data_IF_155923316534
#
_entry.id   IF_155923316534
#
_cell.length_a   1.000
_cell.length_b   1.000
_cell.length_c   1.000
_cell.angle_alpha   90.00
_cell.angle_beta   90.00
_cell.angle_gamma   90.00
#
_symmetry.space_group_name_H-M   'P 1'
#
loop_
_entity.id
_entity.type
_entity.pdbx_description
1 polymer ?
#
# COMPACT_ATOMS: atom_id res chain seq x y z
N UNK A 1 -25.86 -17.72 -12.43
CA UNK A 1 -25.98 -16.40 -13.07
C UNK A 1 -26.76 -15.13 -12.07
N UNK A 2 -25.94 -14.14 -11.63
CA UNK A 2 -26.77 -12.97 -11.24
C UNK A 2 -25.65 -12.56 -9.89
N UNK A 3 -24.31 -12.61 -10.37
CA UNK A 3 -23.65 -12.13 -8.78
C UNK A 3 -22.78 -10.57 -9.52
N UNK A 4 -22.62 -10.19 -11.02
CA UNK A 4 -22.27 -9.72 -11.91
C UNK A 4 -22.31 -7.77 -11.88
N UNK A 5 -23.56 -7.49 -10.51
CA UNK A 5 -24.10 -6.11 -10.94
C UNK A 5 -23.65 -5.23 -9.47
N UNK A 6 -22.47 -5.03 -9.34
CA UNK A 6 -22.54 -3.59 -8.68
C UNK A 6 -21.02 -3.04 -8.95
N UNK A 7 -20.86 -2.79 -10.42
CA UNK A 7 -19.91 -1.70 -10.77
C UNK A 7 -20.46 -0.38 -10.60
N UNK A 8 -19.93 -0.09 -8.94
CA UNK A 8 -20.68 1.19 -8.92
C UNK A 8 -19.45 2.27 -9.94
N UNK A 9 -20.82 2.97 -10.75
CA UNK A 9 -19.96 4.29 -11.62
C UNK A 9 -19.25 4.62 -10.91
N UNK A 10 -18.05 5.59 -10.96
CA UNK A 10 -17.16 6.48 -10.10
C UNK A 10 -18.21 7.84 -10.15
N UNK A 11 -18.75 7.71 -8.64
CA UNK A 11 -19.06 9.10 -8.50
C UNK A 11 -18.00 9.77 -8.22
N UNK A 12 -17.83 11.30 -8.65
CA UNK A 12 -17.26 12.11 -8.11
C UNK A 12 -16.86 13.02 -6.93
N UNK A 13 -17.82 11.85 -5.98
CA UNK A 13 -17.57 12.30 -4.42
C UNK A 13 -16.17 12.24 -3.95
N UNK A 14 -15.90 13.00 -3.95
CA UNK A 14 -14.38 12.85 -3.12
C UNK A 14 -14.64 12.79 -1.88
N UNK A 15 -14.49 11.47 -1.36
CA UNK A 15 -14.50 11.03 0.23
C UNK A 15 -13.45 11.99 1.06
N UNK A 16 -13.94 12.80 1.84
CA UNK A 16 -13.32 13.82 2.85
C UNK A 16 -11.73 13.12 3.57
N UNK A 17 -10.92 13.52 3.35
CA UNK A 17 -9.55 13.27 3.39
C UNK A 17 -8.46 14.10 4.47
N UNK A 18 -7.36 13.72 5.15
CA UNK A 18 -6.94 14.63 5.96
C UNK A 18 -6.94 16.12 5.93
N UNK A 19 -6.11 16.22 4.46
CA UNK A 19 -6.16 17.73 3.89
C UNK A 19 -7.46 18.21 3.66
N UNK A 20 -8.59 18.01 3.72
CA UNK A 20 -9.74 18.77 3.81
C UNK A 20 -10.22 18.97 4.99
N UNK A 21 -9.67 18.24 6.11
CA UNK A 21 -10.00 18.88 7.52
C UNK A 21 -9.01 20.11 7.84
N UNK A 22 -8.21 20.70 7.20
CA UNK A 22 -7.38 21.53 7.46
C UNK A 22 -6.45 21.15 8.56
N UNK A 23 -5.75 20.09 8.10
CA UNK A 23 -4.93 19.39 8.96
C UNK A 23 -3.34 19.85 8.74
N UNK A 24 -2.48 20.43 9.47
CA UNK A 24 -1.13 20.98 9.02
C UNK A 24 -0.08 20.23 8.74
N UNK A 25 -0.78 19.54 7.81
CA UNK A 25 0.43 18.25 6.60
C UNK A 25 1.24 18.64 5.41
N UNK A 26 2.54 18.26 6.28
CA UNK A 26 3.71 19.26 5.32
C UNK A 26 4.05 18.58 3.99
N UNK A 27 4.35 19.63 3.22
CA UNK A 27 4.77 19.34 2.17
C UNK A 27 3.71 19.42 1.11
N UNK A 28 4.09 19.24 -0.28
CA UNK A 28 3.10 19.98 -1.71
C UNK A 28 2.94 18.02 -2.15
N UNK A 29 1.74 18.17 -2.18
CA UNK A 29 0.96 17.04 -2.68
C UNK A 29 0.71 17.03 -3.96
N UNK A 30 0.70 15.75 -4.59
CA UNK A 30 0.54 16.13 -6.48
C UNK A 30 -0.91 15.97 -6.35
N UNK A 31 -1.07 15.77 -7.96
CA UNK A 31 -2.98 16.17 -8.27
C UNK A 31 -3.64 15.17 -7.36
N UNK A 32 -3.76 14.12 -7.30
CA UNK A 32 -4.38 13.78 -6.57
C UNK A 32 -3.82 12.55 -5.40
N UNK A 33 -2.89 13.61 -4.87
CA UNK A 33 -2.26 13.45 -3.11
C UNK A 33 -2.18 11.95 -3.21
N UNK A 34 -1.71 10.81 -4.20
CA UNK A 34 -1.76 9.56 -4.19
C UNK A 34 -0.25 8.74 -4.62
N UNK A 35 -0.28 7.48 -4.25
CA UNK A 35 0.74 6.92 -5.30
C UNK A 35 0.69 6.85 -7.02
N UNK A 36 -0.65 7.22 -7.44
CA UNK A 36 -0.81 7.26 -8.67
C UNK A 36 -0.30 8.82 -9.56
N UNK A 37 0.34 9.43 -8.60
CA UNK A 37 0.48 10.67 -9.20
C UNK A 37 1.83 10.31 -9.81
N UNK A 38 2.78 8.98 -9.07
CA UNK A 38 3.87 8.42 -9.49
C UNK A 38 3.49 8.44 -11.07
N UNK A 39 4.48 8.59 -12.05
CA UNK A 39 3.98 8.72 -14.14
C UNK A 39 3.98 7.18 -13.93
N UNK A 40 2.85 6.90 -14.69
CA UNK A 40 2.39 5.15 -14.79
C UNK A 40 2.47 4.60 -13.95
N UNK A 41 2.35 4.69 -12.79
CA UNK A 41 1.92 3.90 -11.71
C UNK A 41 0.24 4.01 -11.31
N UNK A 42 -0.50 2.37 -12.06
CA UNK A 42 -1.81 2.13 -11.70
C UNK A 42 -2.21 1.23 -10.39
N UNK A 43 -3.57 1.90 -9.98
CA UNK A 43 -3.79 1.27 -9.11
C UNK A 43 -5.06 0.59 -8.68
N UNK A 44 -5.52 -0.55 -8.60
CA UNK A 44 -6.97 -1.32 -8.80
C UNK A 44 -7.08 -2.72 -7.38
N UNK A 45 -8.64 -2.77 -7.44
CA UNK A 45 -8.98 -3.02 -6.47
C UNK A 45 -10.11 -4.52 -6.45
N UNK A 46 -9.86 -4.98 -5.69
CA UNK A 46 -11.16 -6.07 -5.43
C UNK A 46 -11.67 -5.67 -4.17
N UNK A 47 -12.62 -5.24 -3.73
CA UNK A 47 -13.04 -5.51 -2.35
C UNK A 47 -14.10 -6.61 -2.06
N UNK A 48 -13.92 -7.70 -1.52
CA UNK A 48 -15.03 -8.08 -0.92
C UNK A 48 -15.71 -8.16 0.73
N UNK A 49 -17.57 -7.90 0.27
CA UNK A 49 -18.08 -7.44 1.79
C UNK A 49 -19.76 -8.22 2.01
N UNK A 50 -19.55 -8.84 2.69
CA UNK A 50 -20.94 -9.80 3.16
C UNK A 50 -20.98 -10.08 4.25
N UNK A 51 -21.42 -8.84 4.75
CA UNK A 51 -21.49 -9.10 6.00
C UNK A 51 -22.63 -10.28 6.87
N UNK A 52 -23.41 -11.00 6.37
CA UNK A 52 -24.15 -11.46 6.92
C UNK A 52 -23.26 -13.50 6.25
N UNK A 53 -22.34 -13.29 5.88
CA UNK A 53 -21.22 -14.08 5.48
C UNK A 53 -20.09 -13.77 6.47
N UNK A 54 -19.68 -13.19 7.41
CA UNK A 54 -18.31 -12.19 7.91
C UNK A 54 -17.36 -12.27 7.20
N UNK A 55 -17.98 -11.76 5.68
CA UNK A 55 -16.60 -11.26 4.96
C UNK A 55 -16.21 -9.68 4.63
N UNK A 56 -15.09 -9.56 4.73
CA UNK A 56 -14.37 -8.21 5.09
C UNK A 56 -13.12 -8.70 4.13
N UNK A 57 -12.82 -8.61 3.32
CA UNK A 57 -11.48 -8.74 2.16
C UNK A 57 -11.48 -8.50 1.02
N UNK A 58 -9.92 -8.43 0.70
CA UNK A 58 -10.19 -7.90 -0.67
C UNK A 58 -8.51 -8.12 -1.22
N UNK A 59 -8.36 -7.42 -2.62
CA UNK A 59 -7.23 -7.31 -3.08
C UNK A 59 -6.79 -6.04 -3.42
N UNK A 60 -5.95 -5.54 -3.25
CA UNK A 60 -5.42 -4.32 -3.66
C UNK A 60 -3.99 -4.99 -4.99
N UNK A 61 -4.15 -4.08 -5.95
CA UNK A 61 -3.36 -4.68 -7.19
C UNK A 61 -2.61 -3.18 -7.38
N UNK A 62 -1.20 -2.91 -7.28
CA UNK A 62 -0.30 -2.29 -7.94
C UNK A 62 0.62 -2.18 -8.59
N UNK A 63 0.55 -1.35 -10.26
CA UNK A 63 0.86 -2.17 -11.46
C UNK A 63 2.40 -0.52 -11.79
N UNK A 64 3.27 -0.93 -11.29
CA UNK A 64 4.78 0.44 -12.06
C UNK A 64 4.79 0.78 -13.16
N UNK A 65 4.27 0.24 -14.37
CA UNK A 65 4.54 0.51 -15.72
C UNK A 65 3.23 0.37 -16.04
N UNK A 66 1.72 0.37 -15.99
CA UNK A 66 0.41 0.17 -15.73
C UNK A 66 0.11 0.22 -17.21
N UNK A 67 0.65 1.39 -18.15
CA UNK A 67 0.97 1.02 -19.69
C UNK A 67 1.72 0.40 -20.64
N UNK A 68 2.52 -0.63 -20.17
CA UNK A 68 3.23 -1.34 -20.50
C UNK A 68 2.69 -2.51 -20.85
N UNK A 69 2.91 -2.96 -21.94
CA UNK A 69 2.74 -4.16 -22.50
C UNK A 69 4.17 -5.03 -22.48
N UNK A 70 5.31 -4.68 -21.62
CA UNK A 70 6.48 -5.35 -21.92
C UNK A 70 6.66 -5.46 -20.25
N UNK A 71 7.30 -6.38 -19.71
CA UNK A 71 7.58 -7.06 -18.48
C UNK A 71 9.19 -6.83 -18.59
N UNK A 72 8.81 -5.09 -17.65
CA UNK A 72 10.20 -4.45 -17.63
C UNK A 72 10.75 -4.71 -16.04
N UNK A 73 11.63 -5.20 -16.02
CA UNK A 73 11.74 -4.87 -14.50
C UNK A 73 11.85 -3.27 -13.53
N UNK A 74 11.55 -3.90 -12.63
CA UNK A 74 11.04 -2.41 -11.20
C UNK A 74 12.40 -2.27 -10.75
N UNK A 75 12.85 -1.47 -10.57
CA UNK A 75 14.19 -0.99 -9.47
C UNK A 75 13.57 -0.89 -8.06
N UNK A 76 13.78 -2.12 -7.21
CA UNK A 76 12.88 -2.16 -5.83
C UNK A 76 14.34 -1.85 -4.60
N UNK A 77 14.01 -1.77 -2.99
CA UNK A 77 14.27 -2.04 -2.38
C UNK A 77 13.43 -2.47 -1.63
N UNK A 78 13.84 -3.65 -0.63
CA UNK A 78 12.73 -4.16 0.93
C UNK A 78 13.68 -3.42 1.87
N UNK A 79 12.63 -3.35 2.86
CA UNK A 79 13.04 -3.40 4.75
C UNK A 79 11.86 -3.91 5.19
N UNK A 80 12.48 -4.44 5.88
CA UNK A 80 11.25 -5.02 7.46
C UNK A 80 11.86 -4.74 8.71
N UNK A 81 11.11 -4.10 9.39
CA UNK A 81 10.75 -3.31 10.79
C UNK A 81 11.19 -4.22 11.50
N UNK A 82 10.07 -5.02 11.37
CA UNK A 82 9.62 -6.81 11.77
C UNK A 82 9.33 -7.81 10.72
N UNK A 83 9.34 -8.83 11.18
CA UNK A 83 9.36 -10.19 10.23
C UNK A 83 8.13 -11.08 10.24
N UNK A 84 7.03 -10.27 11.17
CA UNK A 84 5.89 -11.01 11.38
C UNK A 84 4.64 -10.79 10.28
N UNK A 85 5.04 -11.40 9.32
CA UNK A 85 4.36 -10.85 8.05
C UNK A 85 5.29 -11.30 6.84
N UNK A 86 4.43 -11.61 5.63
CA UNK A 86 4.96 -12.09 4.42
C UNK A 86 4.61 -11.06 3.45
N UNK A 87 5.96 -11.04 2.65
CA UNK A 87 5.85 -10.06 1.14
C UNK A 87 6.98 -11.22 0.73
N UNK A 88 6.38 -11.79 -0.65
CA UNK A 88 7.63 -12.52 -1.67
C UNK A 88 8.19 -11.86 -2.47
N UNK A 89 9.48 -12.55 -2.80
CA UNK A 89 10.07 -12.07 -4.27
C UNK A 89 10.92 -11.11 -3.35
N UNK A 90 11.35 -11.35 -2.24
CA UNK A 90 12.37 -9.88 -1.14
C UNK A 90 13.28 -10.61 -1.65
N UNK A 91 13.96 -12.05 -1.32
CA UNK A 91 15.01 -12.63 -1.66
C UNK A 91 15.81 -12.13 -2.94
N UNK A 92 14.91 -12.15 -4.07
CA UNK A 92 15.57 -11.68 -5.65
C UNK A 92 15.74 -10.05 -4.91
N UNK A 93 14.63 -9.32 -4.57
CA UNK A 93 15.03 -7.76 -4.38
C UNK A 93 15.84 -7.51 -3.94
N UNK A 94 16.77 -8.22 -2.77
CA UNK A 94 17.49 -8.07 -2.17
C UNK A 94 19.00 -8.31 -2.72
N UNK A 95 18.85 -9.24 -3.39
CA UNK A 95 19.97 -9.84 -4.51
C UNK A 95 20.45 -9.40 -5.59
N UNK A 96 19.03 -8.68 -6.45
CA UNK A 96 19.54 -8.32 -7.77
C UNK A 96 19.14 -6.62 -7.93
N UNK A 97 18.38 -6.27 -6.85
CA UNK A 97 17.48 -5.31 -6.81
C UNK A 97 16.47 -4.62 -7.55
N UNK A 98 15.81 -5.31 -7.57
CA UNK A 98 14.97 -5.31 -8.97
C UNK A 98 13.42 -6.83 -8.84
N UNK A 99 12.09 -6.37 -9.41
CA UNK A 99 11.42 -7.56 -9.28
C UNK A 99 10.45 -6.86 -10.96
N UNK A 100 9.96 -8.14 -11.18
CA UNK A 100 9.23 -7.60 -12.74
C UNK A 100 7.56 -8.00 -12.25
N UNK A 101 6.39 -7.25 -12.92
CA UNK A 101 5.14 -7.51 -12.31
C UNK A 101 4.51 -6.61 -11.68
N UNK A 102 3.39 -7.20 -11.13
CA UNK A 102 2.67 -6.03 -9.91
C UNK A 102 3.21 -6.51 -8.42
N UNK A 103 2.64 -5.36 -7.96
CA UNK A 103 2.54 -5.61 -6.35
C UNK A 103 1.04 -5.72 -5.75
N UNK A 104 1.03 -6.67 -5.03
CA UNK A 104 -0.21 -7.31 -4.31
C UNK A 104 -0.25 -7.31 -3.09
N UNK A 105 -1.33 -6.55 -2.46
CA UNK A 105 -2.00 -6.55 -1.12
C UNK A 105 -3.12 -7.40 -0.75
N UNK A 106 -3.11 -8.05 0.41
CA UNK A 106 -4.38 -9.02 0.62
C UNK A 106 -4.11 -9.14 1.92
N UNK A 107 -4.94 -10.56 2.26
CA UNK A 107 -4.95 -10.60 3.56
C UNK A 107 -3.80 -12.37 3.94
N UNK A 108 -3.87 -12.72 5.08
CA UNK A 108 -2.38 -13.81 5.35
C UNK A 108 -2.34 -14.93 4.63
N UNK A 109 -4.11 -14.97 4.92
CA UNK A 109 -4.16 -16.71 4.03
C UNK A 109 -4.63 -16.65 2.22
N UNK A 110 -4.56 -15.29 1.97
CA UNK A 110 -4.61 -15.33 1.05
C UNK A 110 -3.60 -15.20 -0.06
N UNK A 111 -2.23 -15.15 0.57
CA UNK A 111 -0.75 -14.92 -0.46
C UNK A 111 -1.05 -15.58 -1.20
N UNK A 112 -0.78 -17.16 -1.11
CA UNK A 112 -0.49 -18.10 -2.09
C UNK A 112 -1.61 -18.46 -3.28
N UNK A 113 -3.20 -18.14 -2.98
CA UNK A 113 -4.18 -17.59 -4.20
C UNK A 113 -3.33 -16.40 -5.10
N UNK A 114 -3.59 -15.13 -4.36
CA UNK A 114 -3.09 -14.04 -4.83
C UNK A 114 -1.98 -14.07 -5.47
N UNK A 115 -1.00 -14.75 -5.28
CA UNK A 115 0.21 -14.89 -5.75
C UNK A 115 0.10 -15.43 -7.18
N UNK A 116 -0.97 -17.17 -7.28
CA UNK A 116 -0.87 -17.33 -8.35
C UNK A 116 -1.77 -16.77 -9.07
N UNK A 117 -2.87 -15.95 -8.61
CA UNK A 117 -3.91 -14.71 -10.00
C UNK A 117 -2.57 -14.16 -10.27
N UNK A 118 -2.41 -13.37 -9.58
CA UNK A 118 -1.00 -12.58 -9.91
C UNK A 118 -0.18 -12.94 -11.40
N UNK A 119 0.64 -14.13 -10.97
CA UNK A 119 1.43 -15.17 -12.25
C UNK A 119 0.63 -15.23 -12.88
N UNK A 120 -0.78 -15.37 -13.03
CA UNK A 120 -1.88 -15.86 -14.04
C UNK A 120 -1.78 -14.59 -15.11
N UNK A 121 -2.16 -13.30 -14.58
CA UNK A 121 -2.26 -12.30 -15.27
C UNK A 121 -1.09 -11.54 -15.80
N UNK A 122 0.13 -12.03 -15.13
CA UNK A 122 1.58 -11.53 -15.91
C UNK A 122 2.14 -12.46 -17.05
N UNK A 123 1.18 -14.08 -17.12
CA UNK A 123 1.59 -14.50 -18.13
C UNK A 123 0.40 -14.45 -19.53
N UNK A 124 -0.39 -13.84 -19.03
CA UNK A 124 -1.69 -13.27 -20.32
C UNK A 124 -1.22 -11.28 -20.69
N UNK A 125 -0.86 -10.57 -19.46
CA UNK A 125 -0.12 -9.50 -20.17
C UNK A 125 1.12 -9.71 -21.06
N UNK A 126 1.82 -10.54 -20.64
CA UNK A 126 3.01 -10.03 -20.99
C UNK A 126 3.35 -11.60 -21.81
N UNK A 127 2.46 -11.97 -22.38
CA UNK A 127 2.68 -13.31 -23.44
C UNK A 127 3.76 -13.34 -23.89
N UNK A 128 3.69 -11.95 -24.67
CA UNK A 128 5.16 -12.14 -25.88
C UNK A 128 6.47 -12.51 -25.20
N UNK A 129 6.86 -11.90 -24.47
CA UNK A 129 8.18 -12.51 -23.12
C UNK A 129 8.17 -13.85 -22.57
N UNK A 130 7.13 -14.44 -22.20
CA UNK A 130 6.88 -15.54 -21.98
C UNK A 130 7.06 -16.59 -23.29
N UNK A 131 6.41 -16.55 -24.49
CA UNK A 131 6.25 -17.19 -25.00
C UNK A 131 8.00 -17.22 -26.11
N UNK A 132 8.68 -15.82 -26.25
CA UNK A 132 10.24 -16.08 -27.05
C UNK A 132 11.48 -15.95 -26.10
N UNK A 133 11.04 -15.94 -24.77
CA UNK A 133 12.51 -16.02 -24.45
C UNK A 133 12.58 -17.47 -23.54
N UNK A 134 13.86 -17.81 -23.89
CA UNK A 134 13.98 -19.17 -23.18
C UNK A 134 14.03 -19.41 -22.04
N UNK A 135 14.21 -18.43 -20.74
CA UNK A 135 14.22 -18.23 -19.53
C UNK A 135 13.42 -17.25 -18.50
N UNK A 136 11.93 -17.36 -19.16
CA UNK A 136 10.88 -16.47 -18.75
C UNK A 136 10.63 -17.35 -17.26
N UNK A 137 10.56 -15.81 -16.58
CA UNK A 137 9.60 -16.51 -15.31
C UNK A 137 8.86 -15.31 -14.69
N UNK A 138 7.74 -15.63 -13.84
CA UNK A 138 6.51 -14.67 -13.11
C UNK A 138 7.37 -14.68 -11.39
N UNK A 139 7.56 -13.52 -10.97
CA UNK A 139 7.60 -13.33 -9.47
C UNK A 139 6.99 -12.42 -9.02
N UNK A 140 5.72 -11.76 -8.81
CA UNK A 140 4.90 -10.72 -8.75
C UNK A 140 5.28 -10.80 -7.34
N UNK A 141 5.20 -9.73 -7.00
CA UNK A 141 5.34 -9.30 -5.39
C UNK A 141 4.05 -9.45 -4.38
N UNK A 142 3.78 -9.96 -3.45
CA UNK A 142 2.35 -10.40 -2.44
C UNK A 142 2.79 -10.08 -1.46
N UNK A 143 2.58 -8.75 -0.69
CA UNK A 143 2.17 -8.92 0.71
C UNK A 143 0.67 -9.08 1.45
N UNK A 144 0.91 -9.10 3.03
CA UNK A 144 -0.70 -9.09 3.63
C UNK A 144 -0.22 -8.70 4.72
N UNK A 145 -1.45 -8.42 5.61
CA UNK A 145 -1.69 -8.11 6.91
C UNK A 145 -3.22 -8.70 7.19
N UNK A 146 -3.18 -8.79 8.53
CA UNK A 146 -3.94 -9.88 9.37
C UNK A 146 -5.03 -9.22 9.63
N UNK A 147 -6.39 -9.86 8.75
CA UNK A 147 -8.42 -9.23 8.67
C UNK A 147 -8.68 -10.13 9.73
N UNK A 148 -8.57 -11.10 10.71
CA UNK A 148 -9.39 -12.01 10.83
C UNK A 148 -9.85 -11.32 11.91
N UNK A 149 -10.23 -9.96 12.67
CA UNK A 149 -11.24 -10.10 13.52
C UNK A 149 -12.24 -9.40 13.30
N UNK A 150 -12.16 -8.68 11.50
CA UNK A 150 -13.75 -8.12 11.30
C UNK A 150 -13.92 -9.20 9.91
N UNK A 151 -13.22 -10.24 9.52
CA UNK A 151 -13.74 -11.06 8.18
C UNK A 151 -13.26 -12.72 8.73
N UNK A 152 -13.84 -13.62 8.63
CA UNK A 152 -13.83 -14.68 8.47
C UNK A 152 -12.53 -15.63 7.42
N UNK A 153 -11.64 -14.77 8.49
CA UNK A 153 -10.27 -15.12 7.85
C UNK A 153 -10.12 -16.81 6.95
N UNK A 154 -10.65 -17.54 7.95
CA UNK A 154 -10.68 -19.43 7.69
C UNK A 154 -11.60 -19.65 7.03
N UNK A 155 -12.51 -18.62 6.23
CA UNK A 155 -13.11 -19.27 5.12
C UNK A 155 -12.41 -19.30 3.75
N UNK A 156 -11.34 -18.75 3.79
CA UNK A 156 -10.47 -18.66 2.49
C UNK A 156 -11.37 -18.03 1.19
N UNK A 157 -11.80 -17.13 1.04
CA UNK A 157 -12.56 -16.94 0.42
C UNK A 157 -11.92 -16.25 -1.39
N UNK A 158 -10.93 -15.42 -0.93
CA UNK A 158 -10.20 -14.98 -1.99
C UNK A 158 -9.71 -16.06 -2.58
N UNK A 159 -9.72 -15.99 -4.06
CA UNK A 159 -9.43 -16.92 -5.38
C UNK A 159 -8.84 -16.08 -6.18
N UNK A 160 -7.81 -16.53 -7.22
CA UNK A 160 -6.68 -15.85 -8.22
C UNK A 160 -7.41 -15.14 -8.38
N UNK A 161 -8.71 -15.21 -9.51
CA UNK A 161 -9.22 -14.24 -10.50
C UNK A 161 -10.12 -12.86 -9.68
N UNK A 162 -9.91 -13.37 -8.37
CA UNK A 162 -9.90 -11.68 -7.01
C UNK A 162 -8.64 -10.60 -7.72
N UNK A 163 -7.17 -11.21 -7.93
CA UNK A 163 -6.00 -10.75 -7.79
C UNK A 163 -5.93 -10.20 -9.47
N UNK A 164 -6.88 -11.17 -10.61
CA UNK A 164 -6.95 -10.14 -11.78
C UNK A 164 -7.72 -9.72 -11.76
N UNK A 165 -8.67 -9.37 -11.24
CA UNK A 165 -9.70 -8.75 -11.32
C UNK A 165 -9.53 -7.03 -10.57
N UNK A 166 -8.41 -7.26 -9.42
CA UNK A 166 -7.79 -5.89 -9.40
C UNK A 166 -6.90 -5.49 -10.10
N UNK A 167 -6.10 -6.31 -10.54
CA UNK A 167 -4.72 -5.50 -11.30
C UNK A 167 -5.91 -5.22 -13.20
N UNK A 168 -6.61 -5.68 -13.43
CA UNK A 168 -7.33 -5.34 -14.94
C UNK A 168 -8.13 -4.24 -14.37
N UNK A 169 -8.61 -4.00 -12.89
CA UNK A 169 -9.14 -2.52 -13.05
C UNK A 169 -8.08 -1.60 -12.69
N UNK A 170 -6.77 -1.87 -12.62
CA UNK A 170 -5.94 -0.37 -12.29
C UNK A 170 -5.39 0.30 -13.28
N UNK A 171 -5.89 1.58 -12.35
CA UNK A 171 -6.12 2.93 -13.34
C UNK A 171 -5.21 3.83 -12.29
N UNK A 172 -4.83 4.77 -13.25
CA UNK A 172 -4.07 6.14 -12.61
C UNK A 172 -5.38 6.95 -12.16
N UNK A 173 -5.22 8.09 -11.12
CA UNK A 173 -5.89 8.92 -11.00
C UNK A 173 -6.60 9.03 -9.03
N UNK A 174 -7.35 9.20 -8.92
CA UNK A 174 -7.99 9.21 -7.26
C UNK A 174 -8.31 8.08 -6.91
N UNK A 175 -8.28 7.36 -5.68
CA UNK A 175 -7.78 6.37 -4.92
C UNK A 175 -9.40 5.78 -4.21
N UNK A 176 -9.49 4.92 -4.09
CA UNK A 176 -10.77 4.73 -3.07
C UNK A 176 -9.74 4.03 -2.02
N UNK A 177 -10.18 4.71 -0.87
CA UNK A 177 -9.19 4.35 0.89
C UNK A 177 -10.25 3.91 1.48
N UNK A 178 -9.12 3.59 2.97
CA UNK A 178 -10.42 2.55 4.23
C UNK A 178 -10.62 1.62 3.86
N UNK A 179 -12.10 0.95 3.65
CA UNK A 179 -12.27 -0.15 3.24
C UNK A 179 -12.09 -0.44 1.88
N UNK A 180 -11.03 -0.30 1.29
CA UNK A 180 -11.36 -1.05 -0.36
C UNK A 180 -9.87 -1.94 -0.25
N UNK A 181 -10.12 -2.81 -1.15
CA UNK A 181 -9.27 -4.11 -1.38
C UNK A 181 -8.72 -4.71 -0.46
N UNK A 182 -7.60 -4.73 -0.68
CA UNK A 182 -6.50 -5.56 0.69
C UNK A 182 -7.36 -4.98 2.04
N UNK A 183 -7.41 -3.33 2.25
CA UNK A 183 -7.53 -2.79 3.00
C UNK A 183 -9.57 -2.93 3.92
N UNK A 184 -9.79 -3.58 3.93
CA UNK A 184 -11.33 -3.46 4.02
C UNK A 184 -11.36 -4.14 5.40
N UNK A 185 -10.65 -4.83 5.57
CA UNK A 185 -10.57 -6.04 6.85
C UNK A 185 -9.89 -5.34 7.80
N UNK A 186 -9.30 -4.00 7.89
CA UNK A 186 -7.93 -3.72 8.86
C UNK A 186 -8.18 -3.15 9.58
N UNK A 187 -7.67 -2.97 11.22
CA UNK A 187 -8.15 -2.22 12.04
C UNK A 187 -6.31 -1.38 12.27
N UNK A 188 -6.68 -0.08 12.25
CA UNK A 188 -5.37 0.78 12.64
C UNK A 188 -5.39 1.71 13.96
N UNK A 189 -4.52 1.34 15.21
CA UNK A 189 -4.86 1.73 16.06
C UNK A 189 -6.37 1.83 16.97
N UNK A 190 -6.40 0.77 16.77
CA UNK A 190 -8.24 -0.05 17.37
C UNK A 190 -8.94 1.07 16.79
N UNK A 191 -9.19 1.79 15.86
CA UNK A 191 -9.96 2.64 15.03
C UNK A 191 -9.91 1.69 13.66
N UNK A 192 -11.55 1.29 12.56
CA UNK A 192 -11.25 0.98 11.44
C UNK A 192 -10.29 1.40 10.48
N UNK A 193 -9.22 1.00 10.11
CA UNK A 193 -8.40 1.12 9.39
C UNK A 193 -8.49 1.11 7.77
N UNK A 194 -7.44 0.62 7.21
CA UNK A 194 -7.57 0.22 5.56
C UNK A 194 -6.55 0.71 4.70
N UNK A 195 -6.63 0.94 3.03
CA UNK A 195 -6.15 1.33 2.39
C UNK A 195 -6.36 2.75 2.47
N UNK A 196 -5.02 3.53 2.30
CA UNK A 196 -4.79 5.09 2.57
C UNK A 196 -3.16 4.99 1.47
N UNK A 197 -3.08 5.97 1.23
CA UNK A 197 -2.65 6.58 -0.32
C UNK A 197 -2.02 8.52 0.02
N UNK A 198 -0.84 8.99 -0.55
CA UNK A 198 -0.53 10.24 -0.19
C UNK A 198 0.39 10.39 -1.26
N UNK A 199 1.05 11.80 -1.81
CA UNK A 199 2.54 12.18 -2.78
C UNK A 199 2.89 12.72 -2.68
N UNK A 200 4.10 13.66 -3.14
CA UNK A 200 4.63 14.52 -2.78
C UNK A 200 5.95 14.97 -3.78
N UNK A 201 5.47 16.47 -4.57
CA UNK A 201 6.30 16.96 -5.50
C UNK A 201 7.29 17.30 -4.49
N UNK A 202 8.13 16.85 -5.17
CA UNK A 202 9.99 16.51 -4.64
C UNK A 202 10.42 17.95 -5.88
N UNK A 203 11.43 19.16 -5.42
CA UNK A 203 12.13 19.26 -6.02
C UNK A 203 13.35 19.43 -5.79
N UNK A 204 14.30 19.28 -6.62
CA UNK A 204 16.27 18.16 -6.33
C UNK A 204 16.79 19.18 -7.73
N UNK A 205 17.29 19.94 -7.14
CA UNK A 205 18.20 20.79 -8.48
C UNK A 205 17.26 21.49 -9.28
N UNK A 206 17.09 21.53 -10.47
CA UNK A 206 16.30 21.93 -11.56
C UNK A 206 15.35 20.89 -11.68
N UNK A 207 15.26 20.12 -11.43
CA UNK A 207 14.01 18.74 -11.73
C UNK A 207 12.70 18.83 -10.44
N UNK A 208 11.80 18.24 -10.95
CA UNK A 208 10.22 17.96 -9.64
C UNK A 208 10.64 16.48 -10.27
N UNK A 209 10.36 15.81 -8.91
CA UNK A 209 10.50 14.87 -8.84
C UNK A 209 9.37 14.19 -8.18
N UNK A 210 8.60 13.23 -8.17
CA UNK A 210 6.96 12.66 -7.25
C UNK A 210 7.30 11.29 -6.64
N UNK A 211 7.08 11.58 -5.63
CA UNK A 211 7.32 10.41 -4.50
C UNK A 211 5.90 10.37 -3.81
N UNK A 212 5.28 8.92 -4.13
CA UNK A 212 4.27 8.69 -3.65
C UNK A 212 4.06 7.42 -2.36
N UNK A 213 3.27 7.21 -1.65
CA UNK A 213 3.15 5.73 -1.03
C UNK A 213 1.65 5.41 -0.66
N UNK A 214 1.28 4.46 -0.94
CA UNK A 214 0.04 3.18 -0.83
C UNK A 214 0.24 2.50 0.88
N UNK A 215 -0.28 2.65 1.74
CA UNK A 215 -0.32 1.82 3.07
C UNK A 215 -1.61 0.50 2.42
N UNK A 216 -1.13 -0.54 3.81
CA UNK A 216 -2.78 -1.30 4.20
C UNK A 216 -2.41 -1.30 5.35
N UNK A 217 -2.87 -0.27 6.49
CA UNK A 217 -2.57 0.07 8.02
C UNK A 217 -3.96 -0.79 8.51
N UNK A 218 -3.14 -1.71 9.83
CA UNK A 218 -3.28 -2.84 10.16
C UNK A 218 -3.12 -2.63 11.33
N UNK A 219 -2.26 -1.35 12.36
CA UNK A 219 -0.96 -1.52 12.88
C UNK A 219 -1.68 -0.79 14.22
N UNK A 220 -1.18 -0.95 15.18
CA UNK A 220 -0.42 0.09 16.21
C UNK A 220 -2.28 -0.12 17.51
N UNK A 221 -2.00 0.28 18.25
CA UNK A 221 -3.25 0.33 19.61
C UNK A 221 -3.56 1.80 20.48
N UNK A 222 -4.85 1.75 20.70
CA UNK A 222 -5.66 3.05 20.71
C UNK A 222 -4.99 4.31 21.39
N UNK A 223 -3.93 3.95 22.68
CA UNK A 223 -2.85 4.50 23.33
C UNK A 223 -1.86 5.50 22.60
N UNK A 224 -1.40 4.64 21.62
CA UNK A 224 -0.65 5.33 20.90
C UNK A 224 -0.76 5.94 19.70
N UNK A 225 -1.81 6.10 19.37
CA UNK A 225 -1.94 7.28 18.33
C UNK A 225 -1.65 8.32 18.44
N UNK A 226 -0.74 8.86 17.48
CA UNK A 226 -0.19 9.97 17.88
C UNK A 226 -0.38 10.82 16.19
N UNK A 227 -1.04 11.94 15.71
CA UNK A 227 -1.71 12.21 14.66
C UNK A 227 -0.73 14.24 14.59
N UNK A 228 0.18 13.90 14.17
CA UNK A 228 1.22 15.80 13.62
C UNK A 228 1.19 16.15 14.98
N UNK A 229 1.66 15.41 16.31
CA UNK A 229 2.13 15.68 17.43
C UNK A 229 1.23 15.60 18.73
N UNK A 230 -0.04 15.68 18.28
CA UNK A 230 -1.24 15.63 19.23
C UNK A 230 -1.74 14.27 19.30
N UNK A 231 -1.47 13.50 21.54
CA UNK A 231 -2.25 12.21 21.29
C UNK A 231 -3.89 12.03 21.23
N UNK A 232 -4.22 11.93 19.81
CA UNK A 232 -5.61 11.38 19.76
C UNK A 232 -5.86 10.49 20.31
N UNK A 233 -5.55 9.56 20.35
CA UNK A 233 -5.54 8.20 20.96
C UNK A 233 -5.97 8.08 22.39
N UNK A 234 -5.39 9.01 23.10
CA UNK A 234 -5.50 9.67 24.83
C UNK A 234 -6.71 10.48 24.35
N UNK A 235 -7.29 11.61 23.70
CA UNK A 235 -7.83 12.41 23.76
C UNK A 235 -9.76 11.30 23.41
N UNK A 236 -9.46 10.28 22.60
CA UNK A 236 -10.63 9.88 21.96
C UNK A 236 -10.52 8.44 22.62
N UNK A 237 -10.00 8.35 23.61
CA UNK A 237 -10.20 6.69 24.49
C UNK A 237 -10.78 5.97 24.42
N UNK A 238 -11.94 5.97 24.02
CA UNK A 238 -13.33 5.47 23.97
C UNK A 238 -13.52 3.69 22.98
N UNK A 239 -14.53 3.20 23.35
CA UNK A 239 -15.07 2.36 22.26
C UNK A 239 -13.90 1.02 22.11
N UNK A 240 -12.72 0.93 22.43
CA UNK A 240 -11.68 0.24 22.59
C UNK A 240 -12.40 -1.22 22.16
N UNK A 241 -11.37 -1.73 21.25
CA UNK A 241 -11.85 -3.67 21.07
C UNK A 241 -10.49 -4.62 21.57
N UNK A 242 -9.29 -3.91 20.85
CA UNK A 242 -8.11 -4.38 21.47
C UNK A 242 -7.87 -3.90 22.78
N UNK A 243 -6.49 -5.09 23.27
CA UNK A 243 -5.84 -4.77 24.60
C UNK A 243 -4.53 -4.98 24.31
N UNK A 244 -3.86 -5.47 23.31
CA UNK A 244 -2.92 -5.41 22.59
C UNK A 244 -2.69 -5.30 21.32
N UNK A 245 -1.49 -5.03 20.54
CA UNK A 245 -1.22 -4.43 19.15
C UNK A 245 -0.72 -6.15 18.83
N UNK A 246 -1.23 -6.20 17.83
CA UNK A 246 -1.91 -8.00 16.87
C UNK A 246 -1.64 -7.82 15.41
N UNK A 247 -1.19 -6.37 15.03
CA UNK A 247 -1.45 -6.27 14.03
C UNK A 247 -0.05 -6.12 12.84
N UNK A 248 0.01 -5.19 11.59
CA UNK A 248 1.18 -5.31 10.66
C UNK A 248 0.52 -4.25 9.82
N UNK A 249 1.40 -3.30 9.32
CA UNK A 249 0.96 -2.56 7.87
C UNK A 249 2.67 -2.61 7.05
N UNK A 250 2.24 -2.91 5.75
CA UNK A 250 2.42 -3.14 4.70
C UNK A 250 2.13 -1.53 4.01
N UNK A 251 3.63 -0.86 3.52
CA UNK A 251 3.56 0.36 2.45
C UNK A 251 5.12 0.35 1.57
N UNK A 252 4.15 0.77 0.74
CA UNK A 252 4.76 0.62 -1.06
C UNK A 252 5.00 2.31 -1.27
N UNK A 253 6.26 2.40 -1.49
CA UNK A 253 6.45 3.70 -1.69
C UNK A 253 7.08 3.63 -3.32
N UNK A 254 6.55 4.49 -4.27
CA UNK A 254 6.88 4.36 -5.51
C UNK A 254 7.46 6.13 -6.06
N UNK A 255 8.67 6.47 -6.50
CA UNK A 255 8.58 7.20 -7.24
C UNK A 255 9.49 7.30 -8.50
N UNK A 256 9.69 8.77 -9.44
CA UNK A 256 10.21 8.64 -10.50
C UNK A 256 11.89 9.21 -10.47
N UNK A 257 12.01 9.37 -9.57
CA UNK A 257 13.47 9.67 -9.40
C UNK A 257 14.09 8.30 -9.54
N UNK A 258 15.06 8.81 -10.48
CA UNK A 258 16.00 7.36 -10.72
C UNK A 258 16.83 7.07 -9.49
N UNK A 259 16.38 6.10 -8.90
CA UNK A 259 17.46 5.62 -7.87
C UNK A 259 18.09 4.10 -8.04
N UNK A 260 18.89 3.97 -7.28
CA UNK A 260 19.44 2.72 -7.53
C UNK A 260 18.76 1.49 -6.55
N UNK A 261 18.88 0.58 -6.38
CA UNK A 261 18.48 -0.37 -5.50
C UNK A 261 18.48 0.18 -3.84
N UNK A 262 20.07 0.60 -3.59
CA UNK A 262 20.47 0.78 -2.14
C UNK A 262 19.46 1.85 -1.81
N UNK A 263 19.64 2.76 -2.35
CA UNK A 263 18.75 4.67 -2.33
C UNK A 263 17.59 3.93 -1.93
N UNK A 264 16.90 3.19 -2.99
CA UNK A 264 15.72 2.36 -2.47
C UNK A 264 15.26 1.67 -1.35
N UNK A 265 16.59 1.04 -0.78
CA UNK A 265 16.50 0.22 0.47
C UNK A 265 16.28 1.43 1.20
N UNK A 266 17.32 2.54 1.05
CA UNK A 266 17.13 3.67 2.28
C UNK A 266 15.94 4.34 2.21
N UNK A 267 14.78 4.24 1.07
CA UNK A 267 13.65 5.03 0.84
C UNK A 267 12.93 3.86 2.10
N UNK A 268 13.00 2.71 1.34
CA UNK A 268 11.53 1.88 2.33
C UNK A 268 12.48 1.89 3.94
N UNK A 269 13.58 2.19 4.38
CA UNK A 269 13.49 2.31 5.85
C UNK A 269 12.87 3.55 6.74
N UNK A 270 12.44 4.68 5.64
CA UNK A 270 11.87 6.05 5.93
C UNK A 270 10.26 5.29 6.12
N UNK A 271 9.79 4.14 5.69
CA UNK A 271 8.76 4.10 6.29
C UNK A 271 8.72 3.74 7.73
N UNK A 272 9.43 3.34 8.26
CA UNK A 272 9.54 2.93 9.90
C UNK A 272 9.35 4.12 10.40
N UNK A 273 9.89 5.39 10.14
CA UNK A 273 9.40 6.79 10.67
C UNK A 273 8.15 7.29 10.69
N UNK A 274 7.84 6.96 9.07
CA UNK A 274 6.40 7.78 8.95
C UNK A 274 5.48 6.76 9.36
N UNK A 275 5.64 5.55 10.21
CA UNK A 275 4.48 4.63 11.12
C UNK A 275 4.73 4.91 12.60
N UNK A 276 6.46 5.13 12.50
CA UNK A 276 7.04 5.57 14.22
C UNK A 276 6.12 7.18 14.47
N UNK A 277 5.94 8.27 13.88
CA UNK A 277 5.62 9.40 13.90
C UNK A 277 3.83 9.17 14.25
N UNK A 278 3.16 8.30 13.95
CA UNK A 278 1.87 8.34 14.33
C UNK A 278 1.35 7.77 15.79
N UNK A 279 3.25 6.94 16.38
CA UNK A 279 3.25 6.28 17.71
C UNK A 279 3.36 5.06 17.81
N UNK A 280 3.02 4.05 16.50
CA UNK A 280 3.48 3.01 17.00
C UNK A 280 4.99 2.49 17.19
N UNK A 281 5.28 1.71 18.47
CA UNK A 281 6.17 1.12 18.50
C UNK A 281 7.28 -0.10 17.67
N UNK A 282 6.03 -0.57 16.61
CA UNK A 282 6.36 -1.60 16.17
C UNK A 282 6.69 -2.96 16.79
N UNK A 283 5.52 -3.56 17.07
CA UNK A 283 4.94 -4.47 18.26
C UNK A 283 5.56 -5.65 17.91
N UNK A 284 6.26 -6.34 18.18
CA UNK A 284 6.65 -8.01 18.37
C UNK A 284 5.87 -8.48 17.14
N UNK A 285 5.05 -8.76 16.83
CA UNK A 285 3.60 -9.51 16.53
C UNK A 285 3.28 -8.91 15.54
N UNK A 286 3.81 -7.71 15.04
CA UNK A 286 4.01 -7.00 13.85
C UNK A 286 4.69 -7.37 12.68
N UNK A 287 3.58 -7.50 11.73
CA UNK A 287 4.83 -7.92 10.15
C UNK A 287 4.48 -5.78 9.43
N UNK A 288 5.50 -5.35 9.66
CA UNK A 288 6.01 -3.88 9.29
C UNK A 288 6.39 -4.09 8.65
N UNK A 289 6.01 -4.20 6.92
CA UNK A 289 6.97 -4.55 5.71
C UNK A 289 7.17 -3.68 4.66
N UNK A 290 7.92 -3.18 4.22
CA UNK A 290 8.07 -1.68 3.23
C UNK A 290 8.68 -2.26 2.13
N UNK A 291 8.32 -1.41 1.08
CA UNK A 291 9.01 -1.79 -0.42
C UNK A 291 8.94 -0.49 -1.11
N UNK A 292 10.14 -0.08 -1.16
CA UNK A 292 10.37 1.00 -2.49
C UNK A 292 10.88 0.88 -3.82
N UNK A 293 9.60 1.38 -4.65
CA UNK A 293 10.34 1.41 -5.94
C UNK A 293 10.43 2.72 -7.01
N UNK A 294 11.24 2.34 -8.32
CA UNK A 294 11.19 3.69 -9.06
C UNK A 294 11.35 2.85 -10.59
N UNK A 295 10.38 3.85 -10.91
CA UNK A 295 9.97 4.18 -12.19
C UNK A 295 11.00 4.98 -13.78
N UNK A 296 11.69 5.73 -12.49
CA UNK A 296 12.94 7.24 -12.75
C UNK A 296 13.44 6.57 -14.31
N UNK A 297 13.73 5.15 -14.23
CA UNK A 297 14.67 4.26 -15.47
C UNK A 297 14.34 2.92 -15.62
N UNK A 298 13.14 3.31 -16.78
CA UNK A 298 13.22 1.74 -17.24
C UNK A 298 14.11 1.47 -17.92
N UNK A 299 14.65 0.23 -17.90
CA UNK A 299 15.37 -0.58 -18.78
C UNK A 299 14.72 -1.82 -19.16
N UNK A 300 15.39 -2.65 -20.20
CA UNK A 300 15.04 -3.54 -20.75
C UNK A 300 14.67 -5.02 -19.96
N UNK A 301 14.51 -5.94 -20.40
CA UNK A 301 14.26 -7.37 -19.45
C UNK A 301 15.99 -7.70 -19.43
N UNK A 302 16.52 -7.97 -18.28
CA UNK A 302 17.73 -8.22 -17.97
C UNK A 302 18.49 -9.81 -18.86
N UNK A 303 17.55 -10.30 -19.55
CA UNK A 303 18.24 -11.70 -20.33
C UNK A 303 18.32 -11.60 -21.57
N UNK A 304 17.50 -10.28 -21.69
CA UNK A 304 17.44 -9.92 -23.38
C UNK A 304 18.46 -8.51 -23.48
N UNK A 305 19.25 -7.79 -22.94
CA UNK A 305 19.84 -6.66 -22.76
C UNK A 305 21.32 -6.96 -23.33
N UNK A 306 21.83 -6.25 -23.61
CA UNK A 306 23.63 -6.12 -23.67
C UNK A 306 24.22 -6.09 -22.44
N UNK A 307 25.25 -6.85 -22.80
CA UNK A 307 26.24 -7.12 -21.89
C UNK A 307 26.51 -6.02 -21.02
N UNK A 308 26.31 -5.12 -21.24
CA UNK A 308 27.19 -3.99 -20.86
C UNK A 308 25.51 -2.76 -21.12
N UNK A 309 25.22 -2.02 -19.98
CA UNK A 309 24.39 -0.98 -20.42
C UNK A 309 24.23 0.49 -19.18
N UNK A 310 23.72 1.35 -19.63
CA UNK A 310 23.99 2.59 -18.87
C UNK A 310 23.08 2.55 -17.84
N UNK A 311 22.86 3.42 -16.96
CA UNK A 311 21.83 3.57 -16.07
C UNK A 311 21.48 4.42 -15.50
N UNK A 312 20.84 5.75 -15.31
CA UNK A 312 20.70 6.98 -15.01
C UNK A 312 20.44 6.61 -13.32
N UNK A 313 21.36 7.05 -12.71
CA UNK A 313 21.39 7.30 -10.85
C UNK A 313 21.47 8.82 -10.43
N UNK A 314 20.19 9.09 -9.51
CA UNK A 314 20.42 10.24 -8.71
C UNK A 314 21.83 10.28 -7.74
N UNK A 315 22.62 11.42 -7.22
CA UNK A 315 23.70 11.34 -6.77
C UNK A 315 23.43 11.15 -5.14
N UNK A 316 23.60 10.18 -4.34
CA UNK A 316 23.00 9.74 -2.90
C UNK A 316 23.04 10.87 -2.00
N UNK A 317 23.83 12.22 -2.39
CA UNK A 317 24.22 13.26 -1.71
C UNK A 317 23.43 14.56 -1.73
N UNK A 318 22.43 13.93 -2.63
CA UNK A 318 21.02 15.13 -3.02
C UNK A 318 19.43 14.37 -2.78
N UNK A 319 20.03 12.95 -2.16
CA UNK A 319 18.37 12.37 -1.68
C UNK A 319 17.64 12.69 -0.36
N UNK A 320 17.95 13.28 0.40
CA UNK A 320 17.36 13.55 1.50
C UNK A 320 15.95 14.08 1.55
N UNK A 321 15.92 14.97 0.19
CA UNK A 321 14.80 15.30 0.04
C UNK A 321 13.30 14.45 0.08
N UNK A 322 13.56 13.63 -0.83
CA UNK A 322 13.14 12.62 -1.04
C UNK A 322 12.77 11.79 0.43
N UNK A 323 13.88 11.37 1.17
CA UNK A 323 13.77 10.87 2.34
C UNK A 323 12.67 11.68 3.51
N UNK A 324 12.91 12.69 3.83
CA UNK A 324 11.56 13.62 4.35
C UNK A 324 10.08 13.15 3.83
N UNK A 325 10.18 13.01 2.53
CA UNK A 325 8.81 13.26 1.50
C UNK A 325 8.49 11.83 1.82
N UNK A 326 9.15 10.61 1.65
CA UNK A 326 8.64 9.26 2.27
C UNK A 326 8.06 8.97 3.41
N UNK A 327 8.73 9.57 4.13
CA UNK A 327 8.19 10.00 5.65
C UNK A 327 6.76 10.29 6.02
N UNK A 328 6.73 11.69 5.33
CA UNK A 328 5.56 12.52 5.27
C UNK A 328 4.18 11.80 4.68
N UNK A 329 4.61 10.77 3.33
CA UNK A 329 3.92 10.20 2.30
C UNK A 329 3.31 9.03 3.40
N UNK A 330 3.95 8.34 4.13
CA UNK A 330 3.57 7.10 4.98
C UNK A 330 2.63 7.44 6.02
N UNK A 331 3.34 8.83 6.63
CA UNK A 331 2.25 9.60 7.94
C UNK A 331 0.83 9.99 7.61
N UNK A 332 0.61 10.62 6.26
CA UNK A 332 -0.53 11.08 5.89
C UNK A 332 -1.57 10.23 5.28
N UNK A 333 -0.79 9.04 4.92
CA UNK A 333 -1.77 7.80 3.89
C UNK A 333 -2.11 7.39 5.30
N UNK A 334 -1.06 6.77 6.49
CA UNK A 334 -2.18 5.80 7.72
C UNK A 334 -3.12 6.98 8.10
N UNK A 335 -3.09 8.32 8.26
CA UNK A 335 -4.17 9.28 8.50
C UNK A 335 -5.22 9.29 7.72
N UNK A 336 -4.99 9.32 6.39
CA UNK A 336 -6.28 9.01 5.12
C UNK A 336 -6.80 7.66 5.19
N UNK A 337 -5.87 6.52 5.58
CA UNK A 337 -6.68 5.23 5.72
C UNK A 337 -7.67 5.16 7.12
N UNK A 338 -7.53 5.99 7.94
CA UNK A 338 -8.09 6.24 9.53
C UNK A 338 -9.71 7.41 9.08
N UNK A 339 -9.43 8.18 8.41
CA UNK A 339 -10.33 9.31 7.91
C UNK A 339 -11.05 9.01 7.26
N UNK A 340 -10.69 7.53 6.31
CA UNK A 340 -11.61 7.14 5.38
C UNK A 340 -12.23 6.00 6.02
N UNK A 341 -12.36 5.74 7.35
CA UNK A 341 -12.93 4.62 8.14
C UNK A 341 -14.73 4.71 7.81
N UNK A 342 -15.24 3.43 8.29
CA UNK A 342 -16.33 3.63 8.57
C UNK A 342 -16.51 2.70 9.71
N UNK A 343 -17.79 2.76 10.39
CA UNK A 343 -18.71 1.98 11.54
C UNK A 343 -18.38 0.25 11.28
N UNK A 344 -17.63 -0.58 11.84
CA UNK A 344 -17.68 -2.12 11.32
C UNK A 344 -17.62 -2.80 12.60
N UNK A 345 -19.14 -3.65 12.65
CA UNK A 345 -19.36 -4.86 13.39
C UNK A 345 -17.87 -6.06 13.18
N UNK A 346 -17.56 -6.44 14.72
CA UNK A 346 -16.53 -7.68 14.55
C UNK A 346 -17.16 -8.83 14.37
N UNK A 347 -16.08 -9.85 13.82
CA UNK A 347 -16.48 -11.21 13.61
C UNK A 347 -16.03 -11.30 14.84
N UNK A 348 -14.96 -11.45 15.25
CA UNK A 348 -14.55 -12.19 16.63
C UNK A 348 -12.93 -10.98 17.27
N UNK A 349 -14.09 -10.63 18.69
CA UNK A 349 -15.06 -11.48 18.94
C UNK A 349 -16.58 -10.77 18.49
N UNK A 350 -17.68 -11.58 18.54
CA UNK A 350 -19.26 -10.73 18.27
C UNK A 350 -19.57 -10.04 19.13
N UNK A 351 -20.23 -9.00 18.56
CA UNK A 351 -20.74 -7.86 19.11
C UNK A 351 -20.73 -6.76 19.44
N UNK A 352 -19.14 -6.78 19.17
CA UNK A 352 -18.37 -5.42 19.41
C UNK A 352 -18.50 -4.43 17.87
N UNK A 353 -18.28 -3.28 17.60
CA UNK A 353 -18.28 -2.38 16.78
C UNK A 353 -16.99 -1.77 16.66
N UNK A 354 -15.75 -2.04 15.68
CA UNK A 354 -15.03 -1.16 15.12
C UNK A 354 -15.36 0.16 14.77
N UNK A 355 -15.13 1.09 15.77
CA UNK A 355 -15.77 2.17 15.11
C UNK A 355 -14.11 2.99 14.32
N UNK A 356 -15.12 3.81 13.52
CA UNK A 356 -14.29 5.12 12.89
C UNK A 356 -14.11 6.22 13.12
N UNK A 357 -12.78 6.44 13.07
CA UNK A 357 -12.20 7.38 13.85
C UNK A 357 -12.85 8.63 12.96
N UNK A 358 -13.57 9.57 14.61
CA UNK A 358 -14.39 10.90 14.67
C UNK A 358 -13.63 12.11 14.22
N UNK A 359 -14.30 12.05 12.54
CA UNK A 359 -13.49 13.15 11.94
C UNK A 359 -13.86 14.67 12.06
N UNK A 360 -15.32 14.95 13.09
CA UNK A 360 -15.34 16.38 13.00
C UNK A 360 -14.70 16.49 14.78
N UNK A 361 -14.47 15.53 15.62
CA UNK A 361 -13.63 15.71 16.79
C UNK A 361 -12.07 15.40 16.60
N UNK A 362 -12.27 14.94 15.43
CA UNK A 362 -10.56 15.30 15.29
C UNK A 362 -9.82 16.92 14.51
N UNK A 363 -11.04 16.93 13.81
CA UNK A 363 -10.83 18.63 13.03
C UNK A 363 -11.21 19.78 14.34
N UNK A 364 -11.99 19.45 15.27
CA UNK A 364 -11.83 20.63 16.09
C UNK A 364 -10.77 20.52 17.36
N UNK A 365 -10.37 19.32 17.46
CA UNK A 365 -8.64 19.20 18.23
C UNK A 365 -7.60 20.08 17.19
N UNK A 366 -7.84 20.23 16.12
CA UNK A 366 -6.88 20.76 15.09
C UNK A 366 -7.35 22.48 14.96
N UNK A 367 -8.33 22.64 15.21
CA UNK A 367 -8.80 24.24 15.37
C UNK A 367 -8.59 25.01 16.63
#
# INVERSE_FOLDING_TARGET
MGWFKRYMKTSDRKAVRARDLNLPLPGQPGKYNAITDVPGVHVGFTTLTDPKKNVRTGVTGIIPYGNSKEANPVWAGQYSLNGNGEMTGTHWINDAGYFIGPICITNTHAVGMVHHGATSWMLNKYKDYFQNSHHAWAMPVVAETYDGVLNDINKQVITSEHAVAALDSAHSGYLEEGSSGGGNGMICYDFKGGTGTSSRLVKIGFKNYTIGALVQANHGIRPWLNILGKPIGKLMSENTILEKETGSIIAIIGTDAPLSALSLRQIAKRAAIGVGRGGSAGGNNSGDIFLAFSVGDKQPIKQTSKIIFNRKEMNPEHIDPLYLSAIECVEEAVINALVAGEDVETFKPKGQICRALNVEELKNIFN
#
